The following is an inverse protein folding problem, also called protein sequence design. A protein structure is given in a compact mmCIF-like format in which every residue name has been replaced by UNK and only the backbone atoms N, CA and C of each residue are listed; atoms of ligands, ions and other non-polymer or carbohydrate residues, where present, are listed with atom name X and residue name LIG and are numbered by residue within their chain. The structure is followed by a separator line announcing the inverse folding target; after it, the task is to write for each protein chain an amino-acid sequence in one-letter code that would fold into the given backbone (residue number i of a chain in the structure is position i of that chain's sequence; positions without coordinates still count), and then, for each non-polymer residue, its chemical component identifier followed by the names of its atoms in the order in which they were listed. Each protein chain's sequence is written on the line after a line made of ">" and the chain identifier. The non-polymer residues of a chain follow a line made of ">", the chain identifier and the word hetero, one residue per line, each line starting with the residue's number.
data_IF_037115070908
#
_entry.id   IF_037115070908
#
_cell.length_a   1.000
_cell.length_b   1.000
_cell.length_c   1.000
_cell.angle_alpha   90.00
_cell.angle_beta   90.00
_cell.angle_gamma   90.00
#
_symmetry.space_group_name_H-M   'P 1'
#
loop_
_entity.id
_entity.type
_entity.pdbx_description
1 polymer ?
#
# COMPACT_ATOMS: atom_id res chain seq x y z
N UNK A 1 -4.96 23.00 -42.82
CA UNK A 1 -5.36 22.95 -42.20
C UNK A 1 -4.63 20.88 -41.35
N UNK A 2 -4.45 20.93 -40.39
CA UNK A 2 -4.07 19.29 -40.50
C UNK A 2 -5.25 18.53 -40.62
N UNK A 3 -5.16 17.58 -41.27
CA UNK A 3 -6.15 16.40 -41.61
C UNK A 3 -6.00 15.29 -40.44
N UNK A 4 -6.76 15.64 -39.65
CA UNK A 4 -7.54 14.90 -38.17
C UNK A 4 -7.64 13.69 -38.81
N UNK A 5 -8.77 12.90 -39.65
CA UNK A 5 -9.05 11.97 -40.11
C UNK A 5 -7.77 11.03 -40.26
N UNK A 6 -6.78 11.89 -40.84
CA UNK A 6 -5.85 10.90 -41.45
C UNK A 6 -4.59 10.23 -39.98
N UNK A 7 -4.82 10.93 -39.09
CA UNK A 7 -4.51 10.36 -37.55
C UNK A 7 -5.26 9.70 -36.79
N UNK A 8 -6.78 9.82 -36.58
CA UNK A 8 -7.77 8.93 -36.24
C UNK A 8 -7.38 7.52 -36.68
N UNK A 9 -7.55 7.26 -37.92
CA UNK A 9 -7.36 5.80 -38.54
C UNK A 9 -6.09 5.34 -38.32
N UNK A 10 -5.04 6.47 -38.18
CA UNK A 10 -3.96 5.40 -38.07
C UNK A 10 -3.99 4.98 -36.37
N UNK A 11 -4.58 5.84 -35.50
CA UNK A 11 -4.66 5.50 -34.39
C UNK A 11 -5.33 4.26 -33.98
N UNK A 12 -7.14 3.98 -34.61
CA UNK A 12 -7.55 2.54 -34.56
C UNK A 12 -6.47 1.99 -34.98
N UNK A 13 -5.91 1.46 -35.91
CA UNK A 13 -5.44 0.55 -36.10
C UNK A 13 -4.02 0.22 -35.52
N UNK A 14 -3.26 0.93 -34.82
CA UNK A 14 -2.58 0.48 -33.93
C UNK A 14 -3.34 0.30 -32.52
N UNK A 15 -4.19 0.57 -31.83
CA UNK A 15 -5.23 0.28 -30.71
C UNK A 15 -6.05 -0.97 -31.11
N UNK A 16 -6.73 -1.43 -32.26
CA UNK A 16 -6.74 -2.79 -32.78
C UNK A 16 -5.74 -3.72 -32.53
N UNK A 17 -4.81 -3.47 -33.27
CA UNK A 17 -3.82 -4.43 -32.83
C UNK A 17 -3.34 -4.68 -31.88
N UNK A 18 -3.39 -3.74 -30.91
CA UNK A 18 -2.96 -4.13 -29.25
C UNK A 18 -3.88 -4.67 -28.28
N UNK A 19 -5.70 -4.67 -29.21
CA UNK A 19 -6.27 -5.33 -28.05
C UNK A 19 -6.55 -6.84 -28.85
N UNK A 20 -6.15 -7.06 -30.10
CA UNK A 20 -6.34 -8.35 -30.29
C UNK A 20 -5.40 -9.22 -29.84
N UNK A 21 -3.97 -8.98 -29.19
CA UNK A 21 -3.32 -9.31 -28.80
C UNK A 21 -3.27 -9.67 -27.18
N UNK A 22 -3.90 -8.98 -26.61
CA UNK A 22 -4.37 -8.91 -25.20
C UNK A 22 -5.78 -9.72 -24.96
N UNK A 23 -6.76 -10.06 -25.90
CA UNK A 23 -7.89 -10.92 -26.38
C UNK A 23 -7.27 -12.54 -26.28
N UNK A 24 -6.22 -12.63 -27.27
CA UNK A 24 -5.57 -14.07 -27.00
C UNK A 24 -5.00 -14.50 -26.20
N UNK A 25 -4.17 -13.23 -25.07
CA UNK A 25 -3.54 -14.06 -23.91
C UNK A 25 -4.84 -14.05 -23.08
N UNK A 26 -5.64 -13.57 -22.62
CA UNK A 26 -6.59 -13.90 -21.80
C UNK A 26 -7.69 -15.24 -21.99
N UNK A 27 -8.06 -15.41 -23.68
CA UNK A 27 -8.32 -16.66 -23.84
C UNK A 27 -7.55 -17.78 -23.21
N UNK A 28 -6.42 -17.67 -23.88
CA UNK A 28 -5.67 -18.66 -23.21
C UNK A 28 -5.44 -19.26 -21.72
N UNK A 29 -5.54 -17.84 -21.04
CA UNK A 29 -5.50 -18.36 -19.42
C UNK A 29 -7.48 -18.74 -19.05
N UNK A 30 -8.21 -18.33 -19.68
CA UNK A 30 -9.50 -18.72 -19.51
C UNK A 30 -9.57 -20.18 -19.81
N UNK A 31 -8.63 -20.90 -20.71
CA UNK A 31 -8.69 -22.57 -21.07
C UNK A 31 -8.00 -23.26 -20.04
N UNK A 32 -6.83 -22.02 -19.44
CA UNK A 32 -5.73 -23.07 -18.54
C UNK A 32 -6.48 -22.83 -17.42
N UNK A 33 -7.23 -22.09 -16.64
CA UNK A 33 -8.11 -21.81 -15.41
C UNK A 33 -9.80 -23.04 -15.37
N UNK A 34 -9.83 -23.28 -16.69
CA UNK A 34 -10.89 -24.02 -16.71
C UNK A 34 -11.24 -25.18 -16.56
N UNK A 35 -9.97 -26.03 -17.23
CA UNK A 35 -9.63 -27.44 -17.34
C UNK A 35 -9.21 -27.99 -16.66
N UNK A 36 -8.21 -27.82 -15.46
CA UNK A 36 -8.63 -28.08 -13.86
C UNK A 36 -9.68 -28.09 -13.63
N UNK A 37 -10.46 -27.01 -13.47
CA UNK A 37 -11.12 -26.88 -12.69
C UNK A 37 -12.64 -27.82 -13.37
N UNK A 38 -12.56 -28.00 -14.32
CA UNK A 38 -13.65 -29.16 -14.90
C UNK A 38 -13.33 -30.90 -14.41
N UNK A 39 -11.70 -31.14 -14.54
CA UNK A 39 -11.21 -32.50 -13.81
C UNK A 39 -11.57 -32.77 -12.59
N UNK A 40 -11.29 -31.25 -11.70
CA UNK A 40 -11.54 -31.81 -10.40
C UNK A 40 -13.25 -32.13 -10.09
N UNK A 41 -14.20 -31.21 -10.73
CA UNK A 41 -15.35 -31.55 -10.16
C UNK A 41 -15.75 -32.70 -10.87
N UNK A 42 -15.24 -33.38 -11.77
CA UNK A 42 -15.72 -35.08 -12.67
C UNK A 42 -15.00 -35.69 -11.45
N UNK A 43 -13.95 -36.02 -10.85
CA UNK A 43 -13.25 -36.56 -9.92
C UNK A 43 -14.26 -36.95 -8.43
N UNK A 44 -14.42 -35.66 -8.08
CA UNK A 44 -15.44 -35.74 -6.98
C UNK A 44 -16.80 -36.24 -7.19
N UNK A 45 -17.55 -36.00 -8.08
CA UNK A 45 -18.43 -36.52 -8.43
C UNK A 45 -18.77 -38.49 -8.71
N UNK A 46 -17.59 -39.01 -9.16
CA UNK A 46 -17.07 -40.21 -9.46
C UNK A 46 -16.95 -41.36 -8.46
N UNK A 47 -17.11 -40.76 -6.72
CA UNK A 47 -16.81 -41.67 -5.20
C UNK A 47 -17.92 -41.94 -4.47
N UNK A 48 -19.09 -41.29 -4.65
CA UNK A 48 -19.89 -41.06 -3.96
C UNK A 48 -20.70 -42.60 -4.72
N UNK A 49 -20.53 -43.28 -5.41
CA UNK A 49 -21.08 -44.79 -6.15
C UNK A 49 -21.06 -45.94 -5.71
N UNK A 50 -19.99 -46.00 -4.70
CA UNK A 50 -19.68 -47.49 -4.33
C UNK A 50 -19.43 -47.84 -2.22
N UNK A 51 -20.56 -47.55 -2.06
CA UNK A 51 -21.11 -48.30 -0.64
C UNK A 51 -22.23 -49.17 -0.02
N UNK A 52 -22.57 -50.26 -1.08
CA UNK A 52 -23.75 -51.28 -0.49
C UNK A 52 -22.79 -52.95 -0.22
N UNK A 53 -22.28 -53.18 0.62
CA UNK A 53 -21.73 -54.59 0.71
C UNK A 53 -22.26 -55.14 2.25
N UNK A 54 -22.86 -56.51 2.49
CA UNK A 54 -23.51 -57.14 4.11
C UNK A 54 -22.84 -57.04 5.02
N UNK A 55 -23.58 -57.04 6.06
CA UNK A 55 -23.10 -57.35 7.65
C UNK A 55 -23.20 -58.91 7.36
N UNK A 56 -21.99 -59.37 8.16
CA UNK A 56 -21.83 -60.46 8.61
C UNK A 56 -20.05 -60.91 9.60
N UNK A 57 -19.94 -61.30 10.66
CA UNK A 57 -21.16 -61.36 11.88
C UNK A 57 -19.87 -61.18 13.43
N UNK A 58 -21.09 -61.83 14.54
CA UNK A 58 -20.43 -61.75 15.33
C UNK A 58 -19.64 -62.24 16.14
N UNK A 59 -18.58 -62.71 16.56
CA UNK A 59 -17.87 -63.33 18.38
C UNK A 59 -17.35 -62.83 18.85
N UNK A 60 -17.92 -62.92 20.07
CA UNK A 60 -17.08 -62.61 21.82
C UNK A 60 -16.71 -63.67 22.58
N UNK A 61 -15.72 -62.99 23.42
CA UNK A 61 -15.11 -64.03 24.49
C UNK A 61 -14.12 -63.12 24.71
N UNK A 62 -13.18 -62.87 26.27
CA UNK A 62 -13.95 -62.69 27.29
C UNK A 62 -12.89 -62.01 28.37
N UNK A 63 -13.00 -60.85 29.33
CA UNK A 63 -12.37 -60.38 30.31
C UNK A 63 -11.29 -60.96 30.60
N UNK A 64 -10.46 -60.18 31.16
CA UNK A 64 -9.78 -60.00 32.64
C UNK A 64 -9.61 -58.41 33.24
N UNK A 65 -9.45 -58.45 34.16
CA UNK A 65 -9.87 -56.96 34.85
C UNK A 65 -8.77 -56.63 35.11
N UNK A 66 -8.39 -55.28 35.17
CA UNK A 66 -7.10 -54.76 36.34
C UNK A 66 -7.01 -53.00 36.31
N UNK A 67 -7.50 -53.40 38.01
CA UNK A 67 -8.04 -52.11 38.68
C UNK A 67 -6.39 -51.14 39.28
N UNK A 68 -6.43 -49.69 38.56
CA UNK A 68 -5.79 -49.20 40.01
C UNK A 68 -6.45 -47.53 39.39
N UNK A 69 -6.79 -46.38 40.23
CA UNK A 69 -7.14 -45.31 40.33
C UNK A 69 -6.06 -44.46 40.41
N UNK A 70 -5.62 -43.47 40.02
CA UNK A 70 -4.68 -42.13 40.41
C UNK A 70 -5.94 -40.67 40.26
N UNK A 71 -6.45 -39.91 41.39
CA UNK A 71 -6.91 -38.85 41.16
C UNK A 71 -5.72 -37.79 41.49
N UNK A 72 -5.44 -36.80 40.40
CA UNK A 72 -5.34 -35.23 40.77
C UNK A 72 -5.79 -34.41 39.84
N UNK A 73 -6.74 -33.23 40.34
CA UNK A 73 -6.90 -32.05 40.52
C UNK A 73 -6.32 -31.07 38.86
N UNK A 74 -7.59 -30.59 38.24
CA UNK A 74 -7.69 -29.09 38.38
C UNK A 74 -6.62 -27.71 37.95
N UNK A 75 -6.83 -27.39 37.03
CA UNK A 75 -7.57 -25.99 36.59
C UNK A 75 -7.71 -25.25 34.72
N UNK A 76 -8.59 -25.03 35.02
CA UNK A 76 -9.31 -23.73 34.10
C UNK A 76 -8.47 -23.44 33.00
N UNK A 77 -9.34 -22.74 32.05
CA UNK A 77 -9.44 -21.75 30.95
C UNK A 77 -8.21 -21.65 30.39
N UNK A 78 -8.49 -21.78 28.55
CA UNK A 78 -8.73 -20.72 27.50
C UNK A 78 -7.55 -19.79 27.24
N UNK A 79 -7.40 -20.13 25.87
CA UNK A 79 -6.48 -19.18 24.99
C UNK A 79 -7.07 -19.30 23.35
N UNK A 80 -8.07 -18.22 22.87
CA UNK A 80 -7.85 -18.21 21.53
C UNK A 80 -7.17 -17.47 20.91
N UNK A 81 -6.32 -17.94 19.78
CA UNK A 81 -4.77 -17.10 19.10
C UNK A 81 -4.82 -16.41 18.67
N UNK A 82 -4.44 -14.79 18.77
CA UNK A 82 -4.20 -13.55 17.76
C UNK A 82 -2.85 -13.97 16.97
N UNK A 83 -3.25 -13.10 15.60
CA UNK A 83 -2.21 -13.77 14.70
C UNK A 83 -1.20 -12.75 15.00
N UNK A 84 0.18 -13.53 14.40
CA UNK A 84 2.03 -13.18 14.34
C UNK A 84 2.02 -11.88 13.45
N UNK A 85 2.40 -11.34 14.11
CA UNK A 85 3.23 -10.52 13.19
C UNK A 85 4.71 -11.22 12.72
N UNK A 86 4.97 -10.93 11.62
CA UNK A 86 7.02 -11.71 11.27
C UNK A 86 7.13 -10.34 10.80
N UNK A 87 8.71 -10.43 11.62
CA UNK A 87 9.72 -9.39 11.30
C UNK A 87 10.88 -9.70 10.26
N UNK A 88 11.26 -8.99 9.40
CA UNK A 88 11.96 -9.67 8.57
C UNK A 88 13.32 -8.42 9.21
N UNK A 89 14.47 -9.04 9.32
CA UNK A 89 15.99 -8.31 9.58
C UNK A 89 16.98 -9.36 9.32
N UNK A 90 18.17 -8.62 8.90
CA UNK A 90 19.20 -8.86 8.60
C UNK A 90 19.56 -9.41 6.73
N UNK A 91 20.68 -9.33 6.54
CA UNK A 91 21.83 -8.67 6.47
C UNK A 91 22.72 -8.26 5.22
N UNK A 92 22.98 -6.98 4.75
CA UNK A 92 23.98 -7.32 3.26
C UNK A 92 24.64 -5.69 3.72
N UNK A 93 25.94 -6.08 4.07
CA UNK A 93 27.32 -4.79 4.50
C UNK A 93 28.58 -5.25 3.73
N UNK A 94 28.81 -4.27 2.92
CA UNK A 94 30.14 -3.80 2.28
C UNK A 94 30.16 -2.55 1.53
N UNK A 95 30.99 -1.98 2.20
CA UNK A 95 31.48 -0.67 1.91
C UNK A 95 31.77 -0.69 0.11
N UNK A 96 32.17 0.89 -0.25
CA UNK A 96 31.82 2.14 -0.18
C UNK A 96 32.14 3.09 -1.30
N UNK A 97 32.41 4.32 -0.79
CA UNK A 97 32.17 5.64 -1.88
C UNK A 97 31.62 6.27 -2.44
N UNK A 98 31.49 8.09 -2.16
CA UNK A 98 31.02 8.71 -2.97
C UNK A 98 29.90 9.18 -3.59
N UNK A 99 29.35 10.56 -3.67
CA UNK A 99 29.51 11.53 -3.46
C UNK A 99 28.67 12.41 -2.99
N UNK A 100 28.67 13.49 -2.47
CA UNK A 100 28.04 14.66 -2.04
C UNK A 100 27.78 16.12 -2.84
N UNK A 101 27.25 16.35 -3.25
CA UNK A 101 26.84 17.65 -3.80
C UNK A 101 25.94 18.77 -3.44
N UNK A 102 25.72 19.15 -2.21
CA UNK A 102 24.65 20.05 -1.93
C UNK A 102 25.22 21.37 -2.49
N UNK A 103 24.85 22.11 -3.23
CA UNK A 103 24.89 23.12 -3.99
C UNK A 103 24.27 24.61 -3.22
N UNK A 104 24.66 24.76 -1.89
CA UNK A 104 24.18 25.85 -1.67
C UNK A 104 24.75 27.51 -1.93
N UNK A 105 24.12 27.61 -3.28
CA UNK A 105 24.17 29.04 -3.70
C UNK A 105 23.86 30.10 -2.74
N UNK A 106 25.36 30.15 -1.56
CA UNK A 106 25.25 31.58 -0.39
C UNK A 106 25.45 32.79 -1.71
N UNK A 107 24.07 33.46 -2.17
CA UNK A 107 24.43 34.87 -3.35
C UNK A 107 24.92 35.67 -2.19
N UNK A 108 26.39 36.14 -2.55
CA UNK A 108 26.93 37.31 -1.32
C UNK A 108 26.26 38.48 -2.09
N UNK A 109 25.96 39.25 -0.71
CA UNK A 109 25.52 40.38 -0.75
C UNK A 109 26.86 41.21 -0.35
N UNK A 110 27.12 42.61 -1.46
CA UNK A 110 28.40 43.26 -1.42
C UNK A 110 27.62 45.00 -1.94
N UNK A 111 27.75 45.71 -0.76
CA UNK A 111 27.33 47.18 -1.22
C UNK A 111 27.54 47.45 -2.28
N UNK A 112 27.04 48.08 -3.36
CA UNK A 112 27.59 49.61 -3.29
C UNK A 112 26.82 50.38 -3.94
N UNK A 113 27.24 51.85 -3.48
CA UNK A 113 25.49 53.01 -3.60
C UNK A 113 25.81 53.72 -5.32
N UNK A 114 24.70 53.76 -5.09
CA UNK A 114 24.03 54.37 -6.94
C UNK A 114 21.74 54.79 -6.76
N UNK A 115 22.02 56.25 -5.61
CA UNK A 115 20.77 56.40 -5.93
C UNK A 115 20.16 57.04 -7.51
N UNK A 116 19.03 56.46 -8.62
CA UNK A 116 18.31 56.81 -9.50
C UNK A 116 17.13 56.43 -8.96
N UNK A 117 16.33 57.72 -9.32
CA UNK A 117 14.84 57.12 -9.07
C UNK A 117 13.95 57.12 -10.47
N UNK A 118 13.53 56.48 -10.80
CA UNK A 118 12.65 56.04 -11.81
C UNK A 118 11.52 55.00 -10.99
N UNK A 119 10.20 55.35 -11.40
CA UNK A 119 9.00 54.60 -11.33
C UNK A 119 8.96 53.81 -12.56
N UNK A 120 8.53 52.23 -12.60
CA UNK A 120 7.92 51.93 -13.33
C UNK A 120 6.96 50.64 -12.52
N UNK A 121 6.22 50.91 -12.77
CA UNK A 121 5.25 49.52 -11.79
C UNK A 121 5.17 48.11 -11.89
N UNK A 122 5.67 47.42 -10.71
CA UNK A 122 5.90 46.10 -10.80
C UNK A 122 4.12 45.91 -11.00
N UNK A 123 3.74 44.63 -11.91
CA UNK A 123 2.61 44.17 -12.48
C UNK A 123 2.26 42.81 -11.28
N UNK A 124 1.29 43.30 -10.14
CA UNK A 124 1.50 42.06 -9.37
C UNK A 124 1.08 40.43 -10.04
N UNK A 125 1.96 39.90 -9.60
CA UNK A 125 1.86 38.51 -9.79
C UNK A 125 0.32 37.54 -9.27
N UNK A 126 -0.57 38.48 -10.39
CA UNK A 126 -1.79 37.54 -10.23
C UNK A 126 -1.91 36.55 -9.47
N UNK A 127 -2.20 36.11 -8.42
CA UNK A 127 -2.57 34.62 -7.98
C UNK A 127 -3.61 33.89 -8.59
N UNK A 128 -3.26 32.94 -9.03
CA UNK A 128 -4.26 32.23 -9.60
C UNK A 128 -4.91 31.46 -8.44
N UNK A 129 -6.14 31.99 -8.50
CA UNK A 129 -7.05 30.64 -6.85
C UNK A 129 -7.65 30.26 -7.76
N UNK A 130 -7.04 28.57 -7.68
CA UNK A 130 -7.14 27.50 -8.56
C UNK A 130 -8.42 26.97 -7.97
N UNK A 131 -10.15 27.62 -8.14
CA UNK A 131 -10.77 26.60 -7.81
C UNK A 131 -11.04 25.33 -8.03
N UNK A 132 -10.46 24.13 -7.43
CA UNK A 132 -10.49 22.67 -7.72
C UNK A 132 -12.36 22.18 -7.46
N UNK A 133 -12.76 22.25 -8.37
CA UNK A 133 -14.49 21.51 -7.84
C UNK A 133 -14.56 20.11 -7.74
N UNK A 134 -14.70 19.87 -6.36
CA UNK A 134 -14.63 18.40 -5.69
C UNK A 134 -14.94 17.43 -6.45
N UNK A 135 -16.14 17.92 -7.05
CA UNK A 135 -16.81 17.20 -8.34
C UNK A 135 -15.60 16.29 -9.09
N UNK A 136 -14.96 16.82 -9.51
CA UNK A 136 -14.01 16.36 -10.32
C UNK A 136 -12.43 15.56 -10.03
N UNK A 137 -12.38 15.95 -8.68
CA UNK A 137 -11.31 15.52 -8.10
C UNK A 137 -11.91 13.72 -6.92
N UNK A 138 -13.38 13.94 -7.38
CA UNK A 138 -13.92 12.42 -6.50
C UNK A 138 -13.90 11.35 -8.05
N UNK A 139 -14.00 11.90 -8.75
CA UNK A 139 -13.71 11.00 -10.23
C UNK A 139 -12.66 10.78 -10.86
N UNK A 140 -11.08 11.91 -10.30
CA UNK A 140 -9.86 11.20 -10.31
C UNK A 140 -9.34 10.19 -9.53
N UNK A 141 -10.25 10.43 -8.42
CA UNK A 141 -9.62 9.50 -7.19
C UNK A 141 -10.04 8.23 -7.43
N UNK A 142 -11.32 7.95 -7.88
CA UNK A 142 -11.82 6.59 -8.53
C UNK A 142 -11.05 6.06 -9.37
N UNK A 143 -10.86 6.71 -10.65
CA UNK A 143 -10.03 6.25 -11.73
C UNK A 143 -8.58 5.45 -11.40
N UNK A 144 -8.11 6.57 -10.29
CA UNK A 144 -6.41 6.05 -9.53
C UNK A 144 -6.95 4.65 -9.21
N UNK A 145 -7.90 4.81 -7.55
CA UNK A 145 -8.04 3.26 -7.21
C UNK A 145 -8.69 1.82 -8.58
N UNK A 146 -9.17 2.77 -9.44
CA UNK A 146 -9.25 1.35 -10.64
C UNK A 146 -8.34 1.37 -11.36
N UNK A 147 -7.39 1.98 -11.66
CA UNK A 147 -6.12 1.75 -11.82
C UNK A 147 -5.05 1.13 -11.08
N UNK A 148 -5.18 1.54 -9.79
CA UNK A 148 -3.95 1.28 -8.96
C UNK A 148 -3.54 -0.26 -8.91
N UNK A 149 -4.13 -1.77 -9.25
CA UNK A 149 -3.62 -3.03 -9.00
C UNK A 149 -2.40 -3.19 -10.54
N UNK A 150 -2.77 -2.05 -11.53
CA UNK A 150 -1.93 -2.29 -13.22
C UNK A 150 -0.79 -1.69 -13.05
N UNK A 151 -1.03 -0.40 -12.28
CA UNK A 151 0.17 0.76 -12.45
C UNK A 151 1.04 0.96 -10.96
N UNK A 152 0.36 0.37 -9.73
CA UNK A 152 1.52 0.49 -8.54
C UNK A 152 2.38 1.24 -8.59
N UNK A 153 2.00 2.42 -8.80
CA UNK A 153 2.64 4.15 -9.17
C UNK A 153 2.66 4.71 -7.46
N UNK A 154 4.06 5.18 -7.37
CA UNK A 154 4.06 5.39 -6.18
C UNK A 154 3.21 7.04 -6.33
N UNK A 155 3.44 7.77 -6.77
CA UNK A 155 2.88 9.18 -7.05
C UNK A 155 1.10 8.92 -6.80
N UNK A 156 0.21 8.09 -7.44
CA UNK A 156 -0.81 7.48 -7.61
C UNK A 156 -1.05 7.41 -6.55
N UNK A 157 -0.48 6.70 -5.25
CA UNK A 157 -0.59 5.84 -3.88
C UNK A 157 -0.71 6.90 -2.71
N UNK A 158 0.75 7.70 -3.03
CA UNK A 158 0.69 8.61 -1.99
C UNK A 158 -0.51 10.42 -2.29
N UNK A 159 -0.87 10.43 -3.54
CA UNK A 159 -2.33 11.37 -3.84
C UNK A 159 -3.26 10.78 -3.03
N UNK A 160 -3.62 9.72 -3.19
CA UNK A 160 -4.78 8.52 -2.64
C UNK A 160 -4.58 9.02 -1.20
N UNK A 161 -3.69 8.76 -0.86
CA UNK A 161 -3.54 8.62 0.90
C UNK A 161 -3.19 9.91 1.70
N UNK A 162 -2.81 10.98 0.70
CA UNK A 162 -3.29 12.52 0.58
C UNK A 162 -4.69 12.49 0.69
N UNK A 163 -5.10 12.42 0.11
CA UNK A 163 -6.77 12.96 -0.42
C UNK A 163 -7.36 12.42 0.72
N UNK A 164 -7.48 11.46 1.02
CA UNK A 164 -8.59 10.55 2.02
C UNK A 164 -7.51 11.26 3.44
N UNK A 165 -6.10 11.73 3.70
CA UNK A 165 -6.07 12.31 5.02
C UNK A 165 -6.79 13.73 5.07
N UNK A 166 -6.75 14.09 4.05
CA UNK A 166 -7.62 15.49 3.81
C UNK A 166 -8.79 15.41 4.08
N UNK A 167 -9.81 14.66 3.88
CA UNK A 167 -10.75 14.22 3.80
C UNK A 167 -11.30 13.26 5.47
N UNK A 168 -10.45 13.33 6.51
CA UNK A 168 -10.21 12.89 7.57
C UNK A 168 -10.31 11.34 7.83
N UNK A 169 -10.72 10.64 6.24
CA UNK A 169 -10.59 9.33 6.35
C UNK A 169 -9.41 8.72 6.93
N UNK A 170 -8.65 8.64 7.69
CA UNK A 170 -7.65 8.08 8.35
C UNK A 170 -6.88 6.77 7.80
N UNK A 171 -8.26 5.81 8.64
CA UNK A 171 -8.10 4.47 8.29
C UNK A 171 -8.08 4.20 6.63
N UNK A 172 -8.06 4.83 5.63
CA UNK A 172 -7.84 4.56 4.39
C UNK A 172 -6.40 5.53 3.85
N UNK A 173 -6.50 6.78 4.48
CA UNK A 173 -5.29 7.32 4.10
C UNK A 173 -4.06 6.37 4.97
N UNK A 174 -4.20 5.51 6.45
CA UNK A 174 -3.45 4.47 6.63
C UNK A 174 -2.61 3.82 5.82
N UNK A 175 -3.75 2.87 5.07
CA UNK A 175 -3.72 1.93 4.11
C UNK A 175 -2.76 2.58 2.92
N UNK A 176 -3.11 3.49 2.24
CA UNK A 176 -2.67 3.85 1.04
C UNK A 176 -1.04 4.68 1.20
N UNK A 177 -0.62 5.27 2.54
CA UNK A 177 0.36 5.64 2.60
C UNK A 177 1.30 4.47 2.87
N UNK A 178 0.85 3.24 3.89
CA UNK A 178 1.75 2.11 4.23
C UNK A 178 1.84 1.24 2.34
N UNK A 179 0.60 1.30 1.56
CA UNK A 179 0.73 0.99 0.00
C UNK A 179 2.09 1.58 -0.42
N UNK A 180 1.88 3.11 -0.05
CA UNK A 180 3.42 3.34 -0.66
C UNK A 180 4.70 3.59 -0.49
N UNK A 181 4.97 3.18 1.09
CA UNK A 181 5.64 2.90 1.77
C UNK A 181 6.61 1.30 1.03
N UNK A 182 5.79 0.49 0.56
CA UNK A 182 5.86 -0.65 0.38
C UNK A 182 5.98 -0.27 -1.40
N UNK A 183 5.59 0.51 -1.81
CA UNK A 183 6.12 0.44 -3.29
C UNK A 183 7.72 1.55 -3.51
N UNK A 184 7.86 2.26 -2.75
CA UNK A 184 9.27 2.83 -2.11
C UNK A 184 9.78 3.12 -1.22
N UNK A 185 10.21 2.62 -0.09
CA UNK A 185 10.51 2.67 1.33
C UNK A 185 11.25 3.88 1.50
N UNK A 186 12.09 4.79 0.81
CA UNK A 186 13.05 5.51 0.89
C UNK A 186 12.24 7.41 0.95
N UNK A 187 10.84 7.14 0.56
CA UNK A 187 10.41 8.46 0.64
C UNK A 187 9.63 8.72 1.78
N UNK A 188 10.51 10.03 2.75
CA UNK A 188 9.75 10.21 3.81
C UNK A 188 8.73 10.75 4.37
N UNK A 189 7.74 10.69 2.80
CA UNK A 189 6.20 11.34 3.13
C UNK A 189 5.01 10.59 3.74
N UNK A 190 5.77 8.84 2.76
CA UNK A 190 5.02 8.02 2.89
C UNK A 190 4.68 7.14 4.49
N UNK A 191 5.83 7.37 5.02
CA UNK A 191 6.02 6.93 6.49
C UNK A 191 5.36 8.26 7.42
N UNK A 192 5.88 9.56 7.16
CA UNK A 192 5.08 10.29 7.41
C UNK A 192 3.54 10.29 7.45
N UNK A 193 3.04 10.32 6.40
CA UNK A 193 1.54 9.97 6.29
C UNK A 193 0.65 9.02 6.82
N UNK A 194 1.82 7.62 6.87
CA UNK A 194 1.40 6.22 7.48
C UNK A 194 1.40 6.57 9.14
N UNK A 195 2.16 7.44 9.52
CA UNK A 195 2.41 7.72 10.93
C UNK A 195 1.18 8.51 11.53
N UNK A 196 1.11 9.67 10.83
CA UNK A 196 -0.15 10.59 10.92
C UNK A 196 -1.21 10.23 11.14
N UNK A 197 -1.17 9.25 10.31
CA UNK A 197 -2.71 8.82 10.23
C UNK A 197 -3.22 7.68 11.14
N UNK A 198 -2.17 6.89 11.50
CA UNK A 198 -2.25 6.16 13.11
C UNK A 198 -2.78 6.99 14.50
N UNK A 199 -1.82 7.83 14.27
CA UNK A 199 -1.82 8.97 15.19
C UNK A 199 -3.03 10.08 15.38
N UNK A 200 -3.93 10.13 14.24
CA UNK A 200 -5.06 11.23 14.20
C UNK A 200 -6.65 9.74 14.33
N UNK A 201 -5.55 8.53 14.56
CA UNK A 201 -7.01 7.19 14.74
C UNK A 201 -6.57 6.86 16.33
N UNK A 202 -5.86 7.79 17.38
CA UNK A 202 -5.38 7.59 18.56
C UNK A 202 -4.64 6.87 18.95
N UNK A 203 -3.71 5.97 17.71
CA UNK A 203 -2.71 5.02 17.68
C UNK A 203 -1.83 5.74 17.86
N UNK A 204 -1.12 6.71 18.81
CA UNK A 204 -0.07 7.89 19.30
C UNK A 204 1.39 6.84 19.31
N UNK A 205 1.63 6.16 20.32
CA UNK A 205 2.41 5.20 20.74
C UNK A 205 3.11 4.32 19.58
N UNK A 206 1.87 3.74 18.39
CA UNK A 206 2.36 3.57 17.33
C UNK A 206 3.25 3.76 16.25
N UNK A 207 2.37 5.31 15.85
CA UNK A 207 3.07 6.30 15.25
C UNK A 207 4.08 6.81 15.42
N UNK A 208 4.24 7.14 16.95
CA UNK A 208 5.98 7.23 17.54
C UNK A 208 6.88 5.97 17.11
N UNK A 209 6.17 5.11 17.22
CA UNK A 209 7.69 3.60 17.03
C UNK A 209 7.51 3.62 15.63
N UNK A 210 6.66 3.53 14.30
CA UNK A 210 7.06 3.91 12.83
C UNK A 210 7.90 4.94 13.16
N UNK A 211 7.80 6.62 13.16
CA UNK A 211 8.82 7.59 13.03
C UNK A 211 10.15 7.59 13.80
N UNK A 212 10.27 6.84 14.93
CA UNK A 212 11.24 6.98 14.93
C UNK A 212 12.32 5.59 14.56
N UNK A 213 11.68 4.56 14.14
CA UNK A 213 12.15 3.46 13.48
C UNK A 213 13.05 4.33 12.13
N UNK A 214 11.98 4.63 10.99
CA UNK A 214 12.98 5.54 10.27
C UNK A 214 13.51 6.66 10.08
N UNK A 215 13.57 7.16 11.30
CA UNK A 215 14.59 8.32 11.93
C UNK A 215 15.95 7.93 12.28
N UNK A 216 16.12 6.78 13.11
CA UNK A 216 16.85 6.14 13.47
C UNK A 216 17.64 5.45 12.24
N UNK A 217 16.63 5.25 10.82
CA UNK A 217 17.58 5.11 10.31
C UNK A 217 18.48 6.06 8.81
N UNK A 218 17.48 7.04 8.82
CA UNK A 218 17.82 8.37 7.94
C UNK A 218 18.29 9.51 8.60
N UNK A 219 18.04 9.84 10.01
CA UNK A 219 18.54 10.93 10.31
C UNK A 219 17.41 11.85 10.13
N UNK A 220 16.19 11.53 9.09
CA UNK A 220 15.55 13.07 8.88
C UNK A 220 15.47 13.96 9.58
N UNK A 221 15.46 15.50 10.24
CA UNK A 221 15.24 16.56 10.43
C UNK A 221 13.63 16.58 10.63
N UNK A 222 12.90 16.02 9.19
CA UNK A 222 11.08 16.77 9.26
C UNK A 222 10.80 15.41 9.95
N UNK A 223 11.38 14.54 9.70
CA UNK A 223 10.91 13.40 10.60
C UNK A 223 10.68 13.48 12.13
N UNK A 224 11.59 13.62 12.96
CA UNK A 224 12.13 14.22 14.04
C UNK A 224 11.08 15.37 14.63
N UNK A 225 10.98 16.21 13.43
CA UNK A 225 9.79 17.51 14.14
C UNK A 225 8.66 17.07 14.11
N UNK A 226 7.95 15.97 12.97
CA UNK A 226 6.56 14.93 13.22
C UNK A 226 6.51 14.25 14.38
N UNK A 227 7.93 13.61 14.90
CA UNK A 227 7.93 12.97 16.41
C UNK A 227 7.39 14.08 17.37
N UNK A 228 7.76 14.95 17.57
CA UNK A 228 8.03 15.88 18.60
C UNK A 228 6.39 17.09 18.41
N UNK A 229 5.99 17.10 17.48
CA UNK A 229 4.72 17.41 17.17
C UNK A 229 3.62 16.41 17.85
N UNK A 230 3.63 15.15 17.58
CA UNK A 230 3.10 14.04 18.02
C UNK A 230 3.35 14.07 19.68
N UNK A 231 4.88 14.62 19.91
CA UNK A 231 4.59 14.29 21.06
C UNK A 231 3.97 15.38 22.45
N UNK A 232 4.11 16.19 21.62
CA UNK A 232 3.81 17.19 22.36
C UNK A 232 2.12 18.04 22.09
N UNK A 233 1.42 17.15 21.23
CA UNK A 233 0.21 16.65 20.65
C UNK A 233 -0.44 18.19 20.01
N UNK A 234 0.89 18.96 19.43
CA UNK A 234 0.52 19.85 18.38
C UNK A 234 -0.51 19.12 17.32
N UNK A 235 -0.62 20.54 16.18
CA UNK A 235 -1.43 19.54 14.79
C UNK A 235 -0.37 19.42 13.81
N UNK A 236 -0.34 17.93 13.30
CA UNK A 236 0.52 17.05 12.60
C UNK A 236 -0.85 17.02 11.41
#
# INVERSE_FOLDING_TARGET
>A
MYDIESLERKWQKYRRKRMIRIAGWSLLIIVITTAPMAIYYYSINTEHAVSNGPKVSNKSIEVSAGVSNTVNKNKKTTSAPSPKQQAILANASVESQAKKTHTNMLIQVSDKSGKVEKNVGIPSKKKINLEVHDAKSTQVIKEIEARFPYTREYDDTIYLAKYYYSKHQYRKAEKWAMQANTIDSTQEESWILYAKSKAKQGHRAAALRILQAYYDQTGSLHVKMVIDDIRKGREF
#
